data_IF_903700522341
#
_entry.id   IF_903700522341
#
_cell.length_a   1.000
_cell.length_b   1.000
_cell.length_c   1.000
_cell.angle_alpha   90.00
_cell.angle_beta   90.00
_cell.angle_gamma   90.00
#
_symmetry.space_group_name_H-M   'P 1'
#
loop_
_entity.id
_entity.type
_entity.pdbx_description
1 polymer ?
#
# COMPACT_ATOMS: atom_id res chain seq x y z
N UNK A 1 5.10 -34.64 2.72
CA UNK A 1 5.73 -33.44 1.91
C UNK A 1 4.56 -32.40 2.43
N UNK A 2 6.08 -31.21 2.90
CA UNK A 2 5.21 -30.10 3.67
C UNK A 2 4.95 -29.21 2.57
N UNK A 3 3.04 -29.01 2.58
CA UNK A 3 2.51 -27.84 1.65
C UNK A 3 3.73 -26.69 1.84
N UNK A 4 4.04 -26.03 0.53
CA UNK A 4 5.32 -24.83 0.40
C UNK A 4 3.68 -23.99 1.03
N UNK A 5 4.17 -23.06 2.52
CA UNK A 5 3.80 -22.23 3.26
C UNK A 5 3.69 -21.20 2.22
N UNK A 6 2.38 -20.66 1.87
CA UNK A 6 1.96 -19.55 1.02
C UNK A 6 2.58 -18.53 1.94
N UNK A 7 3.73 -17.86 0.92
CA UNK A 7 4.46 -16.96 1.03
C UNK A 7 4.03 -15.43 1.02
N UNK A 8 3.46 -15.26 1.91
CA UNK A 8 2.80 -13.96 1.36
C UNK A 8 3.99 -12.74 2.47
N UNK A 9 3.40 -11.66 1.18
CA UNK A 9 4.59 -10.58 1.16
C UNK A 9 4.00 -9.15 1.64
N UNK A 10 4.70 -8.59 2.86
CA UNK A 10 3.70 -7.19 2.96
C UNK A 10 3.55 -6.21 1.93
N UNK A 11 2.57 -5.27 2.15
CA UNK A 11 2.00 -4.33 1.17
C UNK A 11 2.05 -3.00 2.36
N UNK A 12 2.60 -2.03 1.96
CA UNK A 12 2.53 -0.42 2.39
C UNK A 12 2.83 0.36 1.11
N UNK A 13 1.64 1.43 2.05
CA UNK A 13 1.42 2.34 1.13
C UNK A 13 2.08 3.88 2.20
N UNK A 14 3.32 4.71 1.63
CA UNK A 14 3.69 6.06 1.85
C UNK A 14 2.88 7.00 1.02
N UNK A 15 2.58 8.13 2.17
CA UNK A 15 2.41 9.42 1.47
C UNK A 15 3.34 10.27 1.57
N UNK A 16 4.02 10.80 0.78
CA UNK A 16 4.93 11.79 1.19
C UNK A 16 4.47 13.00 0.41
N UNK A 17 4.28 14.33 1.31
CA UNK A 17 3.45 15.34 1.33
C UNK A 17 5.01 16.21 1.49
N UNK A 18 5.55 16.76 0.13
CA UNK A 18 6.50 17.89 0.29
C UNK A 18 5.95 19.21 0.45
N UNK A 19 6.48 20.01 1.74
CA UNK A 19 5.84 20.87 1.69
C UNK A 19 6.99 22.80 0.83
N UNK A 20 8.51 22.02 0.92
CA UNK A 20 9.51 22.30 0.35
C UNK A 20 10.66 21.25 -0.16
N UNK A 21 11.83 21.67 -0.74
CA UNK A 21 12.63 21.05 -1.25
C UNK A 21 13.54 20.44 -0.72
N UNK A 22 13.45 20.02 1.09
CA UNK A 22 13.69 19.40 2.27
C UNK A 22 12.96 19.36 3.38
N UNK A 23 12.11 19.73 3.33
CA UNK A 23 11.01 19.65 4.53
C UNK A 23 9.61 18.71 3.74
N UNK A 24 9.74 17.78 4.16
CA UNK A 24 8.34 16.95 4.15
C UNK A 24 8.08 16.26 5.15
N UNK A 25 6.39 15.51 4.75
CA UNK A 25 5.80 14.92 5.69
C UNK A 25 5.60 13.51 5.13
N UNK A 26 5.84 12.38 5.79
CA UNK A 26 5.45 11.33 5.38
C UNK A 26 4.24 10.63 6.83
N UNK A 27 3.36 10.29 5.53
CA UNK A 27 2.28 9.11 6.63
C UNK A 27 2.12 7.85 5.89
N UNK A 28 1.51 7.04 7.04
CA UNK A 28 1.39 5.68 6.60
C UNK A 28 -0.05 5.45 6.53
N UNK A 29 -0.40 5.35 5.13
CA UNK A 29 -2.05 5.41 5.28
C UNK A 29 -2.62 3.55 5.06
N UNK A 30 -2.02 2.99 5.12
CA UNK A 30 -2.09 1.24 4.51
C UNK A 30 -0.50 0.56 4.77
N UNK A 31 -0.29 -0.31 6.02
CA UNK A 31 0.49 -1.68 6.53
C UNK A 31 -0.59 -2.66 6.48
N UNK A 32 -0.25 -3.57 5.62
CA UNK A 32 -0.65 -4.88 5.84
C UNK A 32 0.25 -6.11 5.65
N UNK A 33 0.30 -7.13 6.55
CA UNK A 33 1.18 -8.27 6.64
C UNK A 33 1.04 -9.01 5.53
N UNK A 34 0.39 -8.96 4.41
CA UNK A 34 0.04 -9.92 3.33
C UNK A 34 -1.08 -10.60 3.24
N UNK A 35 -1.69 -10.88 4.45
CA UNK A 35 -3.25 -11.45 5.07
C UNK A 35 -4.12 -10.86 3.87
N UNK A 36 -4.08 -9.61 3.35
CA UNK A 36 -5.20 -8.63 3.01
C UNK A 36 -5.21 -8.69 1.72
N UNK A 37 -3.60 -7.76 1.36
CA UNK A 37 -3.15 -7.42 -0.16
C UNK A 37 -1.76 -8.19 0.28
N UNK A 38 -1.19 -8.54 -0.84
CA UNK A 38 -0.14 -9.73 -0.75
C UNK A 38 0.58 -8.44 -1.93
N UNK A 39 2.42 -8.16 -1.43
CA UNK A 39 2.77 -7.49 -2.52
C UNK A 39 2.24 -6.13 -3.32
N UNK A 40 2.09 -5.06 -2.83
CA UNK A 40 1.56 -3.89 -3.40
C UNK A 40 2.71 -3.33 -4.01
N UNK A 41 2.41 -3.22 -4.97
CA UNK A 41 3.10 -2.26 -6.38
C UNK A 41 3.50 -1.06 -6.78
N UNK A 42 1.98 -0.05 -6.93
CA UNK A 42 1.31 0.84 -6.71
C UNK A 42 0.64 1.42 -6.21
N UNK A 43 0.55 2.86 -5.19
CA UNK A 43 -0.82 3.41 -4.72
C UNK A 43 -0.94 4.56 -6.07
N UNK A 44 -2.40 4.92 -6.30
CA UNK A 44 -3.39 6.27 -6.77
C UNK A 44 -4.36 6.87 -5.58
N UNK A 45 -3.96 8.20 -5.20
CA UNK A 45 -4.66 8.58 -4.99
C UNK A 45 -5.60 9.70 -5.32
N UNK A 46 -6.72 9.20 -5.17
CA UNK A 46 -7.60 10.59 -6.14
C UNK A 46 -8.83 10.79 -5.01
N UNK A 47 -9.20 11.63 -4.74
CA UNK A 47 -10.70 12.56 -3.61
C UNK A 47 -11.06 11.08 -2.06
N UNK A 48 -10.08 11.59 -1.80
CA UNK A 48 -10.59 10.64 -0.31
C UNK A 48 -10.60 9.20 -0.80
N UNK A 49 -10.24 8.64 -2.22
CA UNK A 49 -9.96 7.24 -2.55
C UNK A 49 -8.46 6.71 -2.47
N UNK A 50 -7.86 5.86 -2.04
CA UNK A 50 -6.64 5.22 -2.39
C UNK A 50 -6.67 3.97 -2.98
N UNK A 51 -6.31 4.09 -4.31
CA UNK A 51 -6.25 2.79 -5.46
C UNK A 51 -5.15 2.31 -5.14
N UNK A 52 -4.93 0.61 -4.55
CA UNK A 52 -3.62 0.44 -4.54
C UNK A 52 -3.53 -1.06 -5.45
N UNK A 53 -2.84 -1.12 -6.15
CA UNK A 53 -2.19 -2.13 -7.31
C UNK A 53 -1.57 -3.10 -7.01
N UNK A 54 -1.48 -4.51 -7.24
CA UNK A 54 -0.28 -5.28 -7.08
C UNK A 54 0.29 -6.22 -8.05
N UNK A 55 1.28 -7.09 -8.47
CA UNK A 55 1.87 -6.97 -9.65
C UNK A 55 0.95 -8.39 -10.02
N UNK A 56 0.48 -9.23 -9.56
CA UNK A 56 -0.20 -10.75 -9.39
C UNK A 56 -1.23 -11.46 -8.31
N UNK A 57 -1.69 -10.19 -7.43
CA UNK A 57 -3.08 -10.57 -6.70
C UNK A 57 -4.02 -9.97 -6.58
N UNK A 58 -4.20 -8.93 -6.25
CA UNK A 58 -5.36 -7.97 -6.59
C UNK A 58 -5.19 -6.41 -6.42
N UNK A 59 -6.60 -5.95 -7.17
CA UNK A 59 -6.57 -4.00 -6.65
C UNK A 59 -7.50 -3.83 -5.48
N UNK A 60 -6.78 -3.29 -4.63
CA UNK A 60 -8.11 -3.00 -3.46
C UNK A 60 -7.94 -0.95 -3.76
N UNK A 61 -9.03 -0.73 -3.03
CA UNK A 61 -10.08 0.53 -3.15
C UNK A 61 -10.23 0.67 -1.64
N UNK A 62 -9.49 1.89 -0.93
CA UNK A 62 -9.90 2.26 0.49
C UNK A 62 -10.01 3.42 0.33
N UNK A 63 -10.89 3.85 1.18
CA UNK A 63 -11.35 5.48 1.51
C UNK A 63 -10.66 5.62 2.78
N UNK A 64 -9.28 6.85 2.36
CA UNK A 64 -8.79 7.36 2.91
C UNK A 64 -9.06 8.79 3.89
N UNK A 65 -8.65 9.20 4.58
CA UNK A 65 -8.18 11.14 5.04
C UNK A 65 -7.02 10.91 5.22
N UNK A 66 -6.07 11.87 3.86
CA UNK A 66 -4.69 12.14 3.73
C UNK A 66 -4.46 13.53 4.54
#
# INVERSE_FOLDING_TARGET
>A
MEHPKSYTAPSQVLHVKFSDRNTYTITEPFADDGSTLNASSVALYHKNTLLIGTINHKLMICLVKL
#
